data_IF_832715565916
#
_entry.id   IF_832715565916
#
_cell.length_a   1.000
_cell.length_b   1.000
_cell.length_c   1.000
_cell.angle_alpha   90.00
_cell.angle_beta   90.00
_cell.angle_gamma   90.00
#
_symmetry.space_group_name_H-M   'P 1'
#
loop_
_entity.id
_entity.type
_entity.pdbx_description
1 polymer ?
#
# COMPACT_ATOMS: atom_id res chain seq x y z
N UNK A 1 -52.26 -44.98 13.80
CA UNK A 1 -51.69 -46.44 13.13
C UNK A 1 -51.59 -45.58 11.94
N UNK A 2 -53.34 -45.52 10.93
CA UNK A 2 -53.26 -45.25 9.59
C UNK A 2 -52.56 -43.69 9.34
N UNK A 3 -52.79 -43.01 10.09
CA UNK A 3 -52.07 -41.60 9.42
C UNK A 3 -50.41 -41.24 9.83
N UNK A 4 -49.84 -42.00 10.37
CA UNK A 4 -48.38 -42.40 10.28
C UNK A 4 -48.07 -42.99 9.75
N UNK A 5 -48.74 -43.59 8.64
CA UNK A 5 -48.69 -44.71 7.59
C UNK A 5 -48.54 -44.20 6.39
N UNK A 6 -49.60 -42.86 6.56
CA UNK A 6 -49.87 -41.79 5.37
C UNK A 6 -48.57 -41.02 5.08
N UNK A 7 -47.95 -40.62 6.41
CA UNK A 7 -47.17 -39.29 6.82
C UNK A 7 -45.96 -40.18 6.14
N UNK A 8 -45.19 -41.45 6.68
CA UNK A 8 -44.69 -42.21 6.18
C UNK A 8 -44.80 -42.74 4.75
N UNK A 9 -45.30 -42.78 3.77
CA UNK A 9 -45.73 -42.75 2.60
C UNK A 9 -45.39 -41.32 1.72
N UNK A 10 -46.07 -40.58 2.76
CA UNK A 10 -46.09 -39.32 1.77
C UNK A 10 -44.63 -38.78 2.12
N UNK A 11 -43.78 -39.13 2.99
CA UNK A 11 -42.24 -38.57 3.45
C UNK A 11 -41.27 -39.63 2.12
N UNK A 12 -41.69 -40.79 1.89
CA UNK A 12 -41.00 -41.37 1.06
C UNK A 12 -40.99 -40.42 -0.46
N UNK A 13 -42.38 -40.75 -0.64
CA UNK A 13 -42.79 -39.92 -1.91
C UNK A 13 -41.97 -38.82 -2.03
N UNK A 14 -42.01 -37.50 -1.22
CA UNK A 14 -41.21 -36.52 -1.42
C UNK A 14 -39.53 -36.55 -0.99
N UNK A 15 -39.21 -37.40 -0.69
CA UNK A 15 -37.57 -38.14 -1.08
C UNK A 15 -37.00 -38.60 -2.19
N UNK A 16 -38.32 -39.37 -2.76
CA UNK A 16 -37.67 -40.05 -3.87
C UNK A 16 -37.93 -38.81 -5.12
N UNK A 17 -39.13 -37.93 -4.68
CA UNK A 17 -39.16 -36.84 -6.12
C UNK A 17 -37.83 -35.95 -5.66
N UNK A 18 -37.62 -35.36 -4.66
CA UNK A 18 -36.08 -34.49 -4.20
C UNK A 18 -35.11 -35.35 -5.01
N UNK A 19 -34.42 -36.45 -4.58
CA UNK A 19 -33.51 -37.37 -5.41
C UNK A 19 -33.60 -37.26 -7.03
N UNK A 20 -34.96 -37.56 -7.39
CA UNK A 20 -35.13 -37.38 -8.78
C UNK A 20 -34.24 -35.81 -9.69
N UNK A 21 -35.27 -34.94 -8.48
CA UNK A 21 -34.65 -33.57 -9.45
C UNK A 21 -33.13 -32.99 -9.27
N UNK A 22 -32.79 -33.78 -7.92
CA UNK A 22 -31.29 -33.54 -8.06
C UNK A 22 -30.71 -34.13 -9.03
N UNK A 23 -30.51 -35.41 -9.42
CA UNK A 23 -29.96 -36.01 -10.28
C UNK A 23 -30.46 -36.04 -11.72
N UNK A 24 -31.25 -35.46 -12.20
CA UNK A 24 -31.80 -34.50 -13.24
C UNK A 24 -31.06 -32.97 -13.39
N UNK A 25 -30.95 -32.52 -12.31
CA UNK A 25 -30.12 -31.08 -11.99
C UNK A 25 -28.81 -31.50 -12.79
N UNK A 26 -28.12 -32.50 -11.44
CA UNK A 26 -26.44 -32.98 -12.29
C UNK A 26 -26.48 -33.43 -13.10
N UNK A 27 -27.25 -34.22 -14.00
CA UNK A 27 -27.51 -34.91 -15.03
C UNK A 27 -27.45 -33.26 -16.59
N UNK A 28 -28.12 -32.18 -16.27
CA UNK A 28 -28.23 -31.11 -16.89
C UNK A 28 -27.05 -30.05 -16.80
N UNK A 29 -26.26 -30.37 -15.56
CA UNK A 29 -25.14 -29.54 -15.66
C UNK A 29 -24.17 -29.99 -16.68
N UNK A 30 -24.24 -29.09 -17.88
CA UNK A 30 -22.66 -29.51 -18.76
C UNK A 30 -21.74 -29.05 -17.71
N UNK A 31 -20.61 -30.16 -17.93
CA UNK A 31 -19.32 -29.51 -17.49
C UNK A 31 -19.29 -27.61 -17.69
N UNK A 32 -18.80 -27.39 -16.29
CA UNK A 32 -18.09 -26.06 -16.65
C UNK A 32 -17.47 -25.86 -18.15
N UNK A 33 -17.76 -24.71 -18.32
CA UNK A 33 -16.22 -24.90 -19.36
C UNK A 33 -14.85 -24.23 -18.53
N UNK A 34 -14.08 -25.32 -18.96
CA UNK A 34 -12.91 -25.35 -18.13
C UNK A 34 -13.03 -23.96 -17.85
N UNK A 35 -12.25 -23.47 -16.43
CA UNK A 35 -11.76 -22.25 -16.25
C UNK A 35 -10.61 -21.59 -17.85
N UNK A 36 -10.80 -20.35 -18.21
CA UNK A 36 -9.69 -20.33 -19.01
C UNK A 36 -8.59 -20.04 -17.96
N UNK A 37 -7.94 -21.09 -17.47
CA UNK A 37 -7.29 -21.00 -16.65
C UNK A 37 -5.75 -20.80 -17.35
N UNK A 38 -4.99 -19.87 -17.59
CA UNK A 38 -3.96 -19.60 -18.71
C UNK A 38 -2.94 -20.57 -17.74
N UNK A 39 -2.91 -21.64 -18.55
CA UNK A 39 -1.74 -23.04 -18.34
C UNK A 39 -0.93 -22.63 -18.53
N UNK A 40 -0.17 -21.40 -17.94
CA UNK A 40 1.36 -21.09 -17.68
C UNK A 40 2.32 -22.84 -17.85
N UNK A 41 3.33 -22.93 -19.07
CA UNK A 41 4.25 -23.47 -19.03
C UNK A 41 5.19 -23.95 -17.68
N UNK A 42 5.61 -24.99 -17.63
CA UNK A 42 6.66 -24.82 -16.26
C UNK A 42 7.61 -23.65 -16.18
N UNK A 43 8.07 -23.25 -17.31
CA UNK A 43 8.88 -22.42 -17.62
C UNK A 43 8.26 -20.65 -17.37
N UNK A 44 6.83 -20.30 -17.52
CA UNK A 44 6.31 -19.42 -17.44
C UNK A 44 5.95 -19.32 -15.86
N UNK A 45 5.74 -20.35 -15.32
CA UNK A 45 5.50 -20.43 -13.59
C UNK A 45 6.77 -19.64 -13.23
N UNK A 46 7.93 -20.49 -13.32
CA UNK A 46 9.31 -20.05 -12.95
C UNK A 46 9.56 -18.87 -12.57
N UNK A 47 9.00 -18.20 -13.70
CA UNK A 47 9.43 -16.31 -14.75
C UNK A 47 8.32 -15.92 -13.34
N UNK A 48 7.05 -16.30 -13.76
CA UNK A 48 5.76 -15.41 -12.78
C UNK A 48 6.71 -15.49 -11.23
N UNK A 49 7.29 -16.75 -10.37
CA UNK A 49 7.32 -16.85 -9.48
C UNK A 49 8.85 -15.87 -9.08
N UNK A 50 10.01 -15.70 -9.91
CA UNK A 50 10.61 -14.92 -9.71
C UNK A 50 10.43 -13.45 -9.72
N UNK A 51 9.47 -13.52 -10.95
CA UNK A 51 8.73 -11.75 -10.44
C UNK A 51 7.84 -11.44 -9.57
N UNK A 52 7.26 -12.31 -8.86
CA UNK A 52 6.70 -12.35 -7.40
C UNK A 52 7.30 -11.77 -6.27
N UNK A 53 8.75 -12.62 -6.42
CA UNK A 53 9.43 -13.13 -5.53
C UNK A 53 10.31 -11.09 -5.46
N UNK A 54 10.41 -10.78 -6.49
CA UNK A 54 11.13 -9.17 -6.90
C UNK A 54 10.36 -8.01 -6.49
N UNK A 55 9.35 -8.43 -7.25
CA UNK A 55 8.07 -7.70 -6.78
C UNK A 55 7.85 -7.46 -5.30
N UNK A 56 8.31 -8.51 -4.27
CA UNK A 56 8.06 -8.04 -2.74
C UNK A 56 8.62 -7.37 -2.50
N UNK A 57 10.31 -7.95 -3.40
CA UNK A 57 11.86 -7.08 -2.65
C UNK A 57 11.26 -5.54 -2.88
N UNK A 58 10.88 -5.42 -4.30
CA UNK A 58 10.75 -3.67 -4.45
C UNK A 58 9.45 -3.19 -3.73
N UNK A 59 8.60 -3.74 -3.04
CA UNK A 59 7.65 -3.50 -2.42
C UNK A 59 8.09 -2.78 -1.19
N UNK A 60 9.01 -3.75 -0.46
CA UNK A 60 10.17 -3.13 0.48
C UNK A 60 10.36 -2.33 0.79
N UNK A 61 11.16 -1.98 -0.70
CA UNK A 61 11.95 -0.90 -0.74
C UNK A 61 11.50 0.50 -1.62
N UNK A 62 10.75 0.26 -1.97
CA UNK A 62 10.05 1.42 -2.39
C UNK A 62 8.99 2.22 -1.42
N UNK A 63 9.45 3.14 -0.98
CA UNK A 63 8.63 4.33 -0.06
C UNK A 63 7.04 4.31 -0.81
N UNK A 64 6.27 4.42 0.14
CA UNK A 64 5.00 4.11 0.04
C UNK A 64 4.61 5.05 -1.73
N UNK A 65 4.89 6.20 -1.72
CA UNK A 65 4.83 7.57 -2.28
C UNK A 65 5.38 7.55 -4.38
N UNK A 66 6.47 6.49 -4.03
CA UNK A 66 7.09 6.16 -5.19
C UNK A 66 6.46 5.72 -5.86
N UNK A 67 5.03 4.48 -5.62
CA UNK A 67 4.14 3.76 -6.24
C UNK A 67 3.60 4.28 -7.32
N UNK A 68 2.95 5.46 -7.33
CA UNK A 68 2.05 6.41 -8.02
C UNK A 68 2.21 7.01 -8.58
N UNK A 69 3.79 7.61 -8.86
CA UNK A 69 4.41 8.63 -10.03
C UNK A 69 3.76 10.42 -9.32
N UNK A 70 3.12 10.15 -8.29
CA UNK A 70 2.74 11.49 -7.83
C UNK A 70 4.18 12.31 -7.48
N UNK A 71 3.90 13.31 -7.74
CA UNK A 71 4.85 14.32 -7.60
C UNK A 71 3.99 15.27 -6.44
N UNK A 72 4.13 16.08 -5.28
CA UNK A 72 3.52 17.07 -4.57
C UNK A 72 3.65 18.21 -5.42
N UNK A 73 2.64 19.23 -5.42
CA UNK A 73 2.39 20.29 -6.43
C UNK A 73 2.85 21.64 -5.24
N UNK A 74 2.87 21.43 -4.07
CA UNK A 74 2.97 22.05 -3.17
C UNK A 74 3.75 21.83 -1.34
N UNK A 75 4.38 22.67 -0.83
CA UNK A 75 4.87 22.36 0.18
C UNK A 75 3.76 21.62 1.62
N UNK A 76 2.85 22.26 0.99
CA UNK A 76 1.45 21.57 1.78
C UNK A 76 0.93 19.80 2.04
N UNK A 77 1.11 20.03 0.37
CA UNK A 77 0.72 18.68 0.56
C UNK A 77 2.09 17.89 0.74
N UNK A 78 3.36 18.03 0.43
CA UNK A 78 4.34 17.61 0.78
C UNK A 78 4.24 17.08 2.55
N UNK A 79 4.17 17.95 3.40
CA UNK A 79 3.57 17.96 4.98
C UNK A 79 2.86 16.95 5.26
N UNK A 80 1.42 16.80 4.59
CA UNK A 80 0.69 15.62 4.82
C UNK A 80 0.78 14.62 4.20
N UNK A 81 1.63 14.30 2.90
CA UNK A 81 1.84 13.20 2.40
C UNK A 81 2.81 12.50 3.65
N UNK A 82 4.12 13.20 3.93
CA UNK A 82 5.02 12.84 4.69
C UNK A 82 4.70 12.59 6.16
N UNK A 83 3.34 13.40 6.62
CA UNK A 83 3.30 13.56 8.08
C UNK A 83 3.95 14.12 8.57
N UNK A 84 4.47 15.15 8.42
CA UNK A 84 5.38 16.23 9.10
C UNK A 84 4.55 16.84 9.69
N UNK A 85 4.83 16.93 11.31
CA UNK A 85 4.37 18.48 12.13
C UNK A 85 4.60 20.15 11.98
N UNK A 86 5.97 19.56 10.99
CA UNK A 86 6.72 20.66 11.00
C UNK A 86 7.21 20.79 9.12
N UNK A 87 7.43 22.28 8.91
CA UNK A 87 8.17 21.92 7.55
C UNK A 87 8.61 23.54 6.76
N UNK A 88 9.17 23.89 6.99
CA UNK A 88 10.11 25.32 6.36
C UNK A 88 10.76 25.36 5.15
N UNK A 89 10.70 26.07 4.23
CA UNK A 89 11.35 26.09 2.55
C UNK A 89 11.45 27.39 2.14
N UNK A 90 12.87 28.06 2.94
CA UNK A 90 12.49 29.48 2.49
C UNK A 90 12.32 30.40 3.82
N UNK A 91 11.32 31.42 3.33
CA UNK A 91 10.31 32.35 4.24
C UNK A 91 9.26 31.80 4.40
N UNK A 92 8.50 30.19 3.58
CA UNK A 92 7.46 29.77 3.78
C UNK A 92 7.32 28.64 4.94
N UNK A 93 6.69 28.64 6.02
CA UNK A 93 7.12 28.28 7.66
C UNK A 93 5.62 27.01 7.60
N UNK A 94 5.12 26.07 7.78
CA UNK A 94 4.37 25.35 7.79
C UNK A 94 3.87 24.37 9.13
N UNK A 95 3.18 24.45 10.42
CA UNK A 95 2.80 23.73 11.10
C UNK A 95 3.38 24.24 12.50
N UNK A 96 3.69 23.57 13.28
CA UNK A 96 4.23 23.97 14.80
C UNK A 96 5.46 23.40 14.89
N UNK A 97 6.47 24.73 15.38
CA UNK A 97 7.73 24.67 14.92
C UNK A 97 8.30 23.75 16.32
N UNK A 98 9.23 22.96 16.29
CA UNK A 98 9.14 22.17 17.49
C UNK A 98 10.64 22.66 17.82
N UNK A 99 10.90 22.61 19.15
CA UNK A 99 11.74 23.95 20.36
C UNK A 99 13.17 23.59 19.48
N UNK A 100 13.79 22.48 19.24
CA UNK A 100 15.02 22.02 18.90
C UNK A 100 15.20 21.92 17.58
N UNK A 101 14.24 22.84 16.71
CA UNK A 101 14.43 23.14 14.99
C UNK A 101 15.58 23.99 14.89
N UNK A 102 15.96 25.17 15.94
CA UNK A 102 16.50 26.57 15.45
C UNK A 102 18.30 25.81 15.98
N UNK A 103 18.31 24.41 16.35
CA UNK A 103 19.69 24.44 16.58
C UNK A 103 20.02 24.03 15.35
N UNK A 104 19.09 22.98 14.34
CA UNK A 104 19.40 22.75 13.31
C UNK A 104 19.31 23.26 12.36
N UNK A 105 18.70 24.10 12.42
CA UNK A 105 18.50 25.08 10.98
C UNK A 105 19.34 26.20 11.05
N UNK A 106 20.20 26.29 12.32
CA UNK A 106 21.68 26.88 11.91
C UNK A 106 22.93 26.56 11.13
N UNK A 107 22.92 24.91 11.14
CA UNK A 107 23.58 24.09 10.99
C UNK A 107 24.03 24.31 9.37
N UNK A 108 24.62 24.40 8.67
CA UNK A 108 25.58 24.49 7.32
C UNK A 108 25.83 23.17 6.72
N UNK A 109 25.18 22.73 6.31
CA UNK A 109 24.92 21.17 5.77
C UNK A 109 23.92 20.78 4.97
N UNK A 110 24.31 20.09 3.98
CA UNK A 110 23.44 19.69 2.72
C UNK A 110 22.61 17.99 2.83
N UNK A 111 22.83 17.46 3.95
CA UNK A 111 21.65 16.54 4.61
C UNK A 111 22.54 16.46 5.96
N UNK A 112 20.81 16.47 6.26
CA UNK A 112 21.20 16.05 8.24
C UNK A 112 19.55 15.10 8.49
N UNK A 113 19.72 14.25 9.06
CA UNK A 113 18.70 13.52 9.90
C UNK A 113 18.82 13.17 11.36
N UNK A 114 18.49 13.80 12.06
CA UNK A 114 18.60 13.94 13.58
C UNK A 114 17.60 13.29 14.26
N UNK A 115 17.66 12.23 15.07
CA UNK A 115 16.77 12.19 16.20
C UNK A 115 16.75 12.56 17.46
N UNK A 116 15.74 13.22 18.06
CA UNK A 116 15.92 14.00 19.23
C UNK A 116 14.67 13.80 19.95
N UNK A 117 14.17 13.14 21.52
CA UNK A 117 13.09 13.10 21.99
C UNK A 117 12.05 12.55 21.17
N UNK A 118 12.33 11.48 20.30
CA UNK A 118 11.07 10.88 19.49
C UNK A 118 10.73 11.49 17.95
N UNK A 119 11.38 12.85 17.89
CA UNK A 119 10.94 13.68 16.80
C UNK A 119 12.38 13.61 16.08
N UNK A 120 12.17 13.08 14.49
CA UNK A 120 13.37 13.33 13.69
C UNK A 120 13.31 14.84 12.68
N UNK A 121 14.21 15.20 12.95
CA UNK A 121 14.52 16.67 12.31
C UNK A 121 15.44 16.29 11.33
N UNK A 122 14.81 16.76 9.94
CA UNK A 122 15.39 16.66 8.54
C UNK A 122 15.99 18.73 8.69
N UNK A 123 17.13 18.35 7.83
CA UNK A 123 17.63 19.14 7.41
C UNK A 123 18.14 19.18 5.87
N UNK A 124 17.49 19.62 4.66
CA UNK A 124 18.31 18.89 3.41
C UNK A 124 18.45 20.25 2.26
N UNK A 125 19.72 20.64 2.11
CA UNK A 125 20.24 21.86 0.89
C UNK A 125 19.94 21.43 -0.32
N UNK A 126 19.73 21.94 -1.41
CA UNK A 126 19.82 21.52 -2.77
C UNK A 126 19.26 23.09 -3.30
N UNK A 127 20.00 23.40 -4.50
CA UNK A 127 19.81 24.10 -5.53
C UNK A 127 19.69 25.54 -4.98
N UNK A 128 20.37 25.88 -3.88
CA UNK A 128 20.43 27.35 -3.17
C UNK A 128 19.75 27.06 -2.27
N UNK A 129 18.24 26.35 -1.87
CA UNK A 129 17.40 26.13 -1.33
C UNK A 129 17.62 25.43 -0.07
N UNK A 130 16.43 25.73 1.00
CA UNK A 130 16.98 24.80 2.28
C UNK A 130 15.82 24.40 2.90
N UNK A 131 15.14 22.87 3.21
CA UNK A 131 14.15 22.18 3.84
C UNK A 131 14.77 22.22 5.01
N UNK A 132 13.98 22.36 6.11
CA UNK A 132 14.02 22.02 7.24
C UNK A 132 12.36 21.90 7.54
N UNK A 133 12.10 20.15 8.15
CA UNK A 133 11.23 19.53 8.56
C UNK A 133 11.34 18.66 9.72
N UNK A 134 10.13 18.24 10.22
CA UNK A 134 10.19 17.59 11.55
C UNK A 134 8.64 16.74 11.43
N UNK A 135 8.91 15.61 12.14
CA UNK A 135 7.98 14.46 12.37
C UNK A 135 8.71 13.75 13.08
N UNK A 136 7.76 12.47 13.36
CA UNK A 136 8.22 10.94 14.10
C UNK A 136 8.47 9.83 13.62
N UNK A 137 8.28 10.04 12.68
CA UNK A 137 8.65 8.97 11.16
C UNK A 137 10.05 9.34 11.11
N UNK A 138 11.02 8.24 10.49
CA UNK A 138 12.49 7.70 10.26
C UNK A 138 12.12 7.78 9.00
N UNK A 139 12.81 8.94 7.90
CA UNK A 139 12.68 8.72 6.37
C UNK A 139 14.05 7.67 5.86
N UNK A 140 13.41 7.23 5.18
CA UNK A 140 14.42 6.65 3.88
C UNK A 140 15.55 7.04 3.14
N UNK A 141 16.09 6.32 2.67
CA UNK A 141 17.17 6.96 1.84
C UNK A 141 16.49 7.99 0.72
N UNK A 142 15.42 6.74 -0.19
CA UNK A 142 14.74 7.31 -1.37
C UNK A 142 13.76 8.40 -0.77
N UNK A 143 12.98 8.07 0.14
CA UNK A 143 12.55 9.76 0.62
C UNK A 143 13.48 11.03 0.82
N UNK A 144 14.47 10.80 1.43
CA UNK A 144 15.45 12.02 1.22
C UNK A 144 15.76 12.29 0.06
N UNK A 145 16.18 11.67 -0.71
CA UNK A 145 16.48 11.72 -2.22
C UNK A 145 15.33 12.45 -2.62
N UNK A 146 14.22 11.87 -2.67
CA UNK A 146 13.14 12.20 -3.36
C UNK A 146 12.99 14.22 -2.83
N UNK A 147 12.71 14.29 -1.31
CA UNK A 147 12.74 15.80 -1.08
C UNK A 147 13.88 16.65 -1.63
N UNK A 148 15.28 16.05 -2.12
CA UNK A 148 15.89 17.00 -2.37
C UNK A 148 15.73 17.05 -4.03
N UNK A 149 14.65 16.24 -4.70
CA UNK A 149 14.55 16.39 -6.15
C UNK A 149 13.40 17.28 -6.44
N UNK A 150 12.48 17.58 -5.41
CA UNK A 150 11.61 18.03 -5.19
C UNK A 150 11.80 19.46 -4.74
N UNK A 151 13.42 20.11 -4.13
CA UNK A 151 13.39 20.95 -3.81
C UNK A 151 14.12 21.87 -5.02
N UNK A 152 14.64 20.90 -5.93
CA UNK A 152 15.19 21.08 -7.36
C UNK A 152 14.36 21.50 -8.12
N UNK A 153 12.62 21.06 -8.00
CA UNK A 153 11.66 21.33 -8.95
C UNK A 153 10.70 22.43 -8.74
N UNK A 154 10.97 22.93 -6.96
CA UNK A 154 10.56 24.34 -6.56
C UNK A 154 11.11 25.41 -7.25
#
# INVERSE_FOLDING_TARGET
MYLQILELSLLAVAVGVLALIILFIARRQQPLPPDVGISYTPGEQEIIKQIGELRERLDKVIPPYGRVGYIPSSIEELKDLLGFTYVKVGEKELGERPPDVDTYEGLDVELLQASRNGIYIYVIRRGGKKLVAAGTQYLDYLTIRFLSEFLDYL
#
